data_IF_221253290599
#
_entry.id   IF_221253290599
#
_cell.length_a   1.000
_cell.length_b   1.000
_cell.length_c   1.000
_cell.angle_alpha   90.00
_cell.angle_beta   90.00
_cell.angle_gamma   90.00
#
_symmetry.space_group_name_H-M   'P 1'
#
loop_
_entity.id
_entity.type
_entity.pdbx_description
1 polymer ?
#
# COMPACT_ATOMS: atom_id res chain seq x y z
N UNK A 1 -6.89 19.23 26.94
CA UNK A 1 -7.59 19.17 25.32
C UNK A 1 -8.74 18.91 25.21
N UNK A 2 -10.07 19.23 24.63
CA UNK A 2 -11.31 18.24 24.25
C UNK A 2 -10.62 16.99 23.61
N UNK A 3 -10.99 15.69 24.18
CA UNK A 3 -10.94 14.24 23.57
C UNK A 3 -11.69 14.49 22.35
N UNK A 4 -10.69 14.53 20.78
CA UNK A 4 -10.87 14.32 19.30
C UNK A 4 -12.16 13.13 18.89
N UNK A 5 -12.80 14.07 18.56
CA UNK A 5 -13.61 12.86 18.24
C UNK A 5 -13.24 11.75 17.37
N UNK A 6 -13.71 10.82 17.39
CA UNK A 6 -13.30 9.39 16.73
C UNK A 6 -13.52 9.53 14.81
N UNK A 7 -13.08 9.31 13.97
CA UNK A 7 -12.72 9.33 12.37
C UNK A 7 -13.94 7.69 12.12
N UNK A 8 -15.07 8.63 11.89
CA UNK A 8 -16.34 7.29 11.95
C UNK A 8 -15.96 6.39 10.41
N UNK A 9 -15.04 7.07 9.33
CA UNK A 9 -14.80 6.51 8.38
C UNK A 9 -13.18 5.52 8.66
N UNK A 10 -12.73 5.47 9.60
CA UNK A 10 -11.64 4.80 9.89
C UNK A 10 -11.97 3.66 10.79
N UNK A 11 -12.80 4.03 11.12
CA UNK A 11 -13.51 2.23 13.03
C UNK A 11 -13.66 0.76 11.95
N UNK A 12 -12.91 0.18 11.77
CA UNK A 12 -13.26 -1.05 11.63
C UNK A 12 -14.21 -1.71 12.62
N UNK A 13 -15.13 -2.87 12.09
CA UNK A 13 -15.88 -3.52 12.76
C UNK A 13 -15.75 -3.44 13.94
N UNK A 14 -14.37 -3.84 14.51
CA UNK A 14 -14.41 -4.13 16.35
C UNK A 14 -14.70 -2.98 16.83
N UNK A 15 -13.52 -2.22 16.35
CA UNK A 15 -13.68 -0.55 17.24
C UNK A 15 -14.86 0.20 17.12
N UNK A 16 -15.67 -0.18 16.16
CA UNK A 16 -17.34 0.14 15.96
C UNK A 16 -18.02 -0.66 17.26
N UNK A 17 -18.45 -1.51 17.33
CA UNK A 17 -18.79 -2.77 18.12
C UNK A 17 -18.43 -2.04 19.47
N UNK A 18 -16.86 -1.52 19.89
CA UNK A 18 -16.53 -1.57 21.04
C UNK A 18 -17.22 0.29 21.29
N UNK A 19 -17.24 0.95 20.26
CA UNK A 19 -17.41 2.51 20.39
C UNK A 19 -19.02 2.54 21.30
N UNK A 20 -20.13 1.70 20.27
CA UNK A 20 -21.14 1.61 20.31
C UNK A 20 -21.75 0.47 21.92
N UNK A 21 -20.88 -0.16 22.01
CA UNK A 21 -21.19 -0.65 23.40
C UNK A 21 -21.01 0.42 24.23
N UNK A 22 -19.90 1.24 24.39
CA UNK A 22 -19.61 2.40 25.11
C UNK A 22 -21.23 3.39 25.51
N UNK A 23 -21.96 3.08 24.21
CA UNK A 23 -22.84 4.08 24.39
C UNK A 23 -24.25 3.47 24.88
N UNK A 24 -24.01 1.97 24.90
CA UNK A 24 -25.06 1.09 25.34
C UNK A 24 -25.98 0.09 24.37
N UNK A 25 -25.95 0.88 22.85
CA UNK A 25 -26.09 -0.12 21.39
C UNK A 25 -24.90 -0.91 21.82
N UNK A 26 -26.60 -2.25 20.68
CA UNK A 26 -26.33 -3.80 20.79
C UNK A 26 -25.46 -3.66 19.31
N UNK A 27 -24.43 -4.98 19.35
CA UNK A 27 -23.11 -4.72 18.54
C UNK A 27 -23.41 -4.67 16.75
N UNK A 28 -24.46 -5.59 16.68
CA UNK A 28 -25.36 -5.63 15.61
C UNK A 28 -25.82 -4.30 14.34
N UNK A 29 -25.90 -2.85 15.51
CA UNK A 29 -25.68 -1.49 14.97
C UNK A 29 -24.56 -1.19 14.06
N UNK A 30 -23.40 -1.81 14.64
CA UNK A 30 -22.32 -1.45 13.79
C UNK A 30 -22.74 -2.26 12.36
N UNK A 31 -22.41 -3.03 11.94
CA UNK A 31 -22.56 -3.38 10.63
C UNK A 31 -24.31 -3.10 9.93
N UNK A 32 -24.51 -2.50 10.48
CA UNK A 32 -25.77 -1.46 9.86
C UNK A 32 -25.17 0.03 9.74
N UNK A 33 -23.90 0.85 10.33
CA UNK A 33 -23.61 1.57 9.91
C UNK A 33 -22.47 1.49 9.18
N UNK A 34 -21.64 0.17 8.76
CA UNK A 34 -20.69 0.13 7.89
C UNK A 34 -21.40 -0.21 6.53
N UNK A 35 -22.50 -0.65 6.60
CA UNK A 35 -23.67 -0.76 4.91
C UNK A 35 -23.97 0.40 4.68
N UNK A 36 -24.17 1.39 5.72
CA UNK A 36 -24.32 3.04 4.97
C UNK A 36 -23.28 3.65 4.66
N UNK A 37 -22.06 3.72 5.97
CA UNK A 37 -20.75 4.51 4.99
C UNK A 37 -19.73 4.02 4.04
N UNK A 38 -19.52 2.91 4.12
CA UNK A 38 -18.58 1.68 3.31
C UNK A 38 -19.53 1.33 1.82
N UNK A 39 -20.39 0.66 2.07
CA UNK A 39 -21.57 -0.01 1.38
C UNK A 39 -22.55 0.73 0.60
N UNK A 40 -22.82 1.65 1.33
CA UNK A 40 -23.80 2.70 0.48
C UNK A 40 -22.88 4.66 0.05
N UNK A 41 -22.12 3.92 0.57
CA UNK A 41 -21.72 5.92 1.13
C UNK A 41 -22.23 6.92 1.24
N UNK A 42 -23.00 6.71 2.12
CA UNK A 42 -23.64 7.83 2.87
C UNK A 42 -23.59 7.89 4.05
N UNK A 43 -23.59 9.65 4.14
CA UNK A 43 -22.42 10.00 5.21
C UNK A 43 -23.67 11.18 6.09
N UNK A 44 -24.78 11.38 6.09
CA UNK A 44 -25.72 12.30 6.26
C UNK A 44 -25.96 11.03 7.05
N UNK A 45 -26.23 11.10 8.66
CA UNK A 45 -26.96 9.93 9.25
C UNK A 45 -28.54 10.12 9.27
N UNK A 46 -28.91 11.35 8.60
CA UNK A 46 -30.62 11.41 8.87
C UNK A 46 -30.81 10.49 7.88
N UNK A 47 -30.55 10.00 7.15
CA UNK A 47 -30.58 8.80 5.70
C UNK A 47 -30.94 7.33 6.34
N UNK A 48 -30.05 7.01 6.99
CA UNK A 48 -29.66 5.75 7.96
C UNK A 48 -30.96 5.70 8.59
N UNK A 49 -31.91 5.31 7.88
CA UNK A 49 -33.55 4.54 8.03
C UNK A 49 -33.55 3.24 9.11
N UNK A 50 -32.77 2.33 8.87
CA UNK A 50 -33.00 1.51 10.09
C UNK A 50 -32.35 1.94 11.03
N UNK A 51 -31.56 2.78 11.35
CA UNK A 51 -30.60 3.49 12.86
C UNK A 51 -32.02 4.40 13.48
N UNK A 52 -31.69 4.75 14.64
CA UNK A 52 -32.64 5.35 15.35
C UNK A 52 -32.65 6.16 15.96
N UNK A 53 -33.21 7.25 15.57
CA UNK A 53 -33.38 8.77 15.70
C UNK A 53 -31.81 9.06 17.32
N UNK A 54 -31.48 8.63 18.08
CA UNK A 54 -31.38 8.48 19.61
C UNK A 54 -29.41 8.54 18.64
N UNK A 55 -29.72 7.56 18.00
CA UNK A 55 -28.37 6.97 17.48
C UNK A 55 -27.51 7.41 16.68
N UNK A 56 -28.53 8.05 15.21
CA UNK A 56 -28.48 8.98 14.56
C UNK A 56 -27.71 10.14 15.09
N UNK A 57 -28.17 11.15 16.21
CA UNK A 57 -28.05 12.37 16.80
C UNK A 57 -26.76 12.00 17.06
N UNK A 58 -26.71 11.09 17.95
CA UNK A 58 -25.25 10.47 18.41
C UNK A 58 -23.98 10.08 17.69
N UNK A 59 -24.35 9.82 16.76
CA UNK A 59 -23.31 9.41 15.54
C UNK A 59 -22.89 11.41 15.31
N UNK A 60 -23.26 11.94 15.04
CA UNK A 60 -23.26 13.19 14.60
C UNK A 60 -22.94 13.97 15.44
N UNK A 61 -23.06 14.14 16.40
CA UNK A 61 -22.28 14.82 17.98
C UNK A 61 -21.14 14.58 18.34
N UNK A 62 -20.79 13.10 18.56
CA UNK A 62 -19.73 12.51 19.26
C UNK A 62 -18.82 11.66 18.51
N UNK A 63 -18.90 11.89 16.70
CA UNK A 63 -18.11 11.28 15.78
C UNK A 63 -17.57 12.31 14.49
N UNK A 64 -16.77 11.96 13.94
CA UNK A 64 -16.19 13.21 12.77
C UNK A 64 -16.23 12.45 11.72
N UNK A 65 -16.47 13.04 10.51
CA UNK A 65 -16.41 12.10 9.18
C UNK A 65 -15.60 13.36 8.33
N UNK A 66 -14.91 13.11 7.61
CA UNK A 66 -14.27 14.57 6.34
C UNK A 66 -14.32 13.13 5.34
N UNK A 67 -14.49 13.98 3.97
CA UNK A 67 -13.94 13.07 2.66
C UNK A 67 -13.10 13.99 2.34
N UNK A 68 -11.54 13.35 1.74
CA UNK A 68 -10.39 13.95 1.05
C UNK A 68 -10.73 14.96 0.36
N UNK A 69 -9.98 16.11 0.03
CA UNK A 69 -10.24 17.19 -1.19
C UNK A 69 -9.74 16.35 -2.15
N UNK A 70 -9.88 16.56 -3.58
CA UNK A 70 -9.13 15.87 -4.68
C UNK A 70 -8.65 17.54 -5.18
N UNK A 71 -7.40 17.31 -4.93
CA UNK A 71 -6.61 18.67 -5.54
C UNK A 71 -5.94 18.48 -7.20
N UNK A 72 -6.23 17.69 -7.57
CA UNK A 72 -5.63 16.93 -8.72
C UNK A 72 -5.92 15.57 -9.01
N UNK A 73 -7.01 16.20 -10.30
CA UNK A 73 -7.37 14.66 -11.25
C UNK A 73 -7.13 14.83 -12.32
N UNK A 74 -5.53 13.19 -12.57
CA UNK A 74 -4.57 13.25 -13.83
C UNK A 74 -5.56 12.15 -14.39
N UNK A 75 -5.44 11.94 -15.60
CA UNK A 75 -5.89 10.70 -17.08
C UNK A 75 -4.60 10.55 -17.85
N UNK A 76 -4.13 9.23 -17.56
CA UNK A 76 -3.23 9.17 -18.14
C UNK A 76 -3.75 8.63 -20.00
N UNK A 77 -2.84 8.43 -21.06
CA UNK A 77 -3.61 7.71 -22.64
C UNK A 77 -3.80 6.37 -22.33
N UNK A 78 -3.53 5.48 -21.64
CA UNK A 78 -3.63 4.23 -21.05
C UNK A 78 -4.61 3.99 -19.94
N UNK A 79 -5.65 4.65 -19.95
CA UNK A 79 -6.57 4.72 -18.86
C UNK A 79 -6.00 4.96 -17.09
N UNK A 80 -5.06 4.93 -17.06
CA UNK A 80 -4.03 5.14 -15.64
C UNK A 80 -4.79 6.69 -15.38
N UNK A 81 -5.46 6.38 -13.73
CA UNK A 81 -6.04 7.84 -13.37
C UNK A 81 -5.06 7.90 -11.94
N UNK A 82 -4.81 8.99 -11.74
CA UNK A 82 -3.96 9.70 -10.57
C UNK A 82 -4.99 10.87 -10.05
N UNK A 83 -5.13 10.77 -8.58
CA UNK A 83 -5.76 11.49 -7.83
C UNK A 83 -4.86 12.16 -6.81
N UNK A 84 -4.43 13.35 -6.71
CA UNK A 84 -3.81 14.01 -5.42
C UNK A 84 -4.67 14.44 -4.68
N UNK A 85 -4.91 13.67 -3.26
CA UNK A 85 -5.61 13.90 -2.18
C UNK A 85 -5.20 14.80 -1.26
N UNK A 86 -6.06 15.97 -0.96
CA UNK A 86 -5.52 16.76 0.65
C UNK A 86 -5.56 16.36 1.53
N UNK A 87 -4.80 16.85 2.43
CA UNK A 87 -4.85 16.02 3.77
C UNK A 87 -5.07 17.84 4.84
N UNK A 88 -5.90 17.04 6.30
CA UNK A 88 -6.41 18.83 6.94
C UNK A 88 -4.69 19.35 7.49
N UNK A 89 -4.15 18.56 7.38
CA UNK A 89 -2.84 19.39 7.82
C UNK A 89 -1.44 20.14 6.69
N UNK A 90 -2.66 19.91 5.28
CA UNK A 90 -2.38 20.92 4.24
C UNK A 90 -1.36 20.26 3.21
N UNK A 91 -0.90 18.60 3.84
CA UNK A 91 -0.08 18.05 3.03
C UNK A 91 -1.02 17.72 2.30
N UNK A 92 -0.27 16.58 0.73
CA UNK A 92 -1.27 15.79 -0.01
C UNK A 92 -0.39 14.48 -0.44
N UNK A 93 -1.56 13.56 -0.64
CA UNK A 93 -0.99 11.71 -0.91
C UNK A 93 -1.77 11.51 -2.13
N UNK A 94 -1.02 10.59 -3.27
CA UNK A 94 -1.54 9.89 -4.10
C UNK A 94 -1.72 8.91 -3.90
N UNK A 95 -3.23 8.51 -4.81
CA UNK A 95 -3.87 7.19 -5.38
C UNK A 95 -3.64 7.38 -6.81
N UNK A 96 -3.78 5.92 -7.15
CA UNK A 96 -3.41 5.66 -8.46
C UNK A 96 -4.74 4.53 -8.82
N UNK A 97 -5.53 4.94 -10.09
CA UNK A 97 -6.25 3.25 -10.57
C UNK A 97 -5.56 2.90 -11.79
N UNK A 98 -5.35 1.72 -12.00
CA UNK A 98 -4.50 0.94 -12.83
C UNK A 98 -5.82 0.37 -13.88
N UNK A 99 -6.34 0.62 -14.75
CA UNK A 99 -7.07 -0.44 -15.26
C UNK A 99 -6.33 -1.46 -16.36
N UNK A 100 -6.93 -2.85 -16.41
CA UNK A 100 -6.29 -3.71 -17.77
C UNK A 100 -7.76 -4.34 -17.95
N UNK A 101 -7.83 -5.31 -19.28
CA UNK A 101 -9.03 -5.62 -19.74
C UNK A 101 -10.25 -6.56 -19.05
N UNK A 102 -9.30 -7.08 -17.77
CA UNK A 102 -10.38 -8.24 -17.01
C UNK A 102 -10.05 -7.26 -15.49
N UNK A 103 -9.35 -6.39 -15.09
CA UNK A 103 -8.96 -5.93 -13.39
C UNK A 103 -8.97 -4.81 -13.88
N UNK A 104 -9.43 -4.06 -12.13
CA UNK A 104 -8.31 -2.63 -11.94
C UNK A 104 -8.27 -2.92 -11.03
N UNK A 105 -6.80 -2.39 -10.61
CA UNK A 105 -6.17 -2.15 -9.22
C UNK A 105 -5.86 -0.83 -8.88
N UNK A 106 -6.19 -0.73 -7.59
CA UNK A 106 -6.27 0.15 -6.79
C UNK A 106 -4.95 0.60 -6.20
N UNK A 107 -3.74 1.58 -6.47
CA UNK A 107 -2.49 1.93 -5.27
C UNK A 107 -2.90 3.08 -4.45
N UNK A 108 -2.66 2.38 -3.16
CA UNK A 108 -2.93 3.38 -2.18
C UNK A 108 -1.58 3.37 -1.53
N UNK A 109 -1.63 4.39 -0.90
CA UNK A 109 -0.65 5.25 -0.31
C UNK A 109 -0.86 4.90 1.44
N UNK A 110 0.26 4.90 2.35
CA UNK A 110 0.19 4.10 3.68
C UNK A 110 0.80 5.44 5.03
N UNK A 111 1.63 6.59 4.13
CA UNK A 111 1.96 7.93 4.68
C UNK A 111 1.95 8.68 4.25
N UNK A 112 2.65 10.15 4.30
CA UNK A 112 2.98 11.19 3.97
C UNK A 112 3.94 11.59 3.92
N UNK A 113 4.96 10.92 2.66
CA UNK A 113 6.04 10.43 1.94
C UNK A 113 6.88 9.10 2.78
N UNK A 114 8.11 8.97 3.00
CA UNK A 114 8.82 7.68 3.16
C UNK A 114 9.97 8.15 3.83
N UNK A 115 10.08 7.22 4.90
CA UNK A 115 11.66 7.57 5.71
C UNK A 115 12.68 6.55 5.72
N UNK A 116 12.41 5.86 4.64
CA UNK A 116 13.19 4.28 4.14
C UNK A 116 14.68 5.14 3.26
N UNK A 117 14.14 5.73 2.11
CA UNK A 117 14.88 6.74 1.56
C UNK A 117 15.66 5.83 0.84
N UNK A 118 14.69 4.41 0.09
CA UNK A 118 15.36 3.86 -1.23
C UNK A 118 16.11 5.09 -2.14
N UNK A 119 16.79 4.87 -2.95
CA UNK A 119 17.71 5.64 -3.97
C UNK A 119 17.20 5.75 -4.94
N UNK A 120 16.21 5.00 -5.49
CA UNK A 120 15.36 5.14 -6.71
C UNK A 120 14.11 5.75 -6.52
N UNK A 121 14.01 6.03 -5.58
CA UNK A 121 12.19 6.55 -5.30
C UNK A 121 11.87 7.97 -4.83
N UNK A 122 11.20 8.74 -5.52
CA UNK A 122 10.77 9.70 -5.41
C UNK A 122 10.27 10.06 -4.32
N UNK A 123 9.10 9.26 -3.62
CA UNK A 123 8.66 9.39 -2.13
C UNK A 123 9.98 9.54 -0.95
N UNK A 124 11.09 8.38 -1.17
CA UNK A 124 11.89 8.36 -0.64
C UNK A 124 12.75 9.66 -0.53
N UNK A 125 12.83 10.22 -1.51
CA UNK A 125 13.40 11.67 -1.64
C UNK A 125 12.85 12.92 -0.71
N UNK A 126 11.83 13.03 -0.64
CA UNK A 126 10.97 13.64 -0.05
C UNK A 126 11.41 13.58 1.61
N UNK A 127 11.19 12.22 2.19
CA UNK A 127 11.49 12.15 3.60
C UNK A 127 9.98 11.89 3.69
N UNK A 128 10.09 11.80 5.26
CA UNK A 128 8.63 11.43 6.20
C UNK A 128 7.90 12.55 6.76
N UNK A 129 6.93 13.06 6.42
CA UNK A 129 5.63 13.81 6.96
C UNK A 129 5.89 12.89 8.67
N UNK A 130 4.55 12.38 8.19
CA UNK A 130 4.06 11.39 8.96
C UNK A 130 3.07 10.13 8.53
N UNK A 131 2.68 9.17 9.53
CA UNK A 131 2.13 8.42 8.97
C UNK A 131 0.25 8.74 8.76
N UNK A 132 -0.14 7.53 7.56
CA UNK A 132 -1.75 8.00 7.21
C UNK A 132 -2.47 7.72 8.54
N UNK A 133 -3.45 8.06 9.04
CA UNK A 133 -4.62 7.37 10.04
C UNK A 133 -5.05 6.50 9.10
N UNK A 134 -6.39 5.17 9.57
CA UNK A 134 -6.80 4.19 9.22
C UNK A 134 -7.94 5.45 7.89
N UNK A 135 -8.75 6.08 8.33
CA UNK A 135 -9.50 6.84 7.65
C UNK A 135 -8.69 7.44 6.50
N UNK A 136 -7.79 7.91 6.66
CA UNK A 136 -7.31 8.87 5.01
C UNK A 136 -7.12 7.71 4.48
N UNK A 137 -6.62 6.20 4.40
CA UNK A 137 -6.06 5.11 3.98
C UNK A 137 -7.59 4.81 3.43
N UNK A 138 -8.46 4.83 3.77
CA UNK A 138 -9.77 4.20 3.38
C UNK A 138 -10.80 5.26 2.47
N UNK A 139 -10.40 6.76 2.89
CA UNK A 139 -10.50 7.63 1.93
C UNK A 139 -10.10 7.44 0.49
N UNK A 140 -9.13 7.28 0.31
CA UNK A 140 -8.34 6.81 -0.98
C UNK A 140 -9.56 5.47 -1.56
N UNK A 141 -9.39 4.77 -0.79
CA UNK A 141 -10.56 3.38 -1.64
C UNK A 141 -12.34 4.44 -1.96
N UNK A 142 -12.26 5.22 -1.14
CA UNK A 142 -13.68 5.36 -1.23
C UNK A 142 -13.76 6.60 -2.51
N UNK A 143 -12.57 7.29 -2.69
CA UNK A 143 -12.58 8.35 -3.79
C UNK A 143 -12.70 8.00 -4.97
N UNK A 144 -11.56 6.98 -5.15
CA UNK A 144 -11.80 5.90 -6.40
C UNK A 144 -12.95 4.87 -6.49
N UNK A 145 -13.56 4.65 -5.05
CA UNK A 145 -15.11 3.91 -5.76
C UNK A 145 -16.67 4.83 -6.14
N UNK A 146 -16.38 5.88 -5.83
CA UNK A 146 -16.85 7.47 -6.61
C UNK A 146 -16.89 7.64 -7.52
N UNK A 147 -15.46 7.47 -8.08
CA UNK A 147 -15.54 8.30 -9.38
C UNK A 147 -15.52 6.71 -10.22
N UNK A 148 -14.94 5.68 -10.44
CA UNK A 148 -15.01 4.40 -10.71
C UNK A 148 -15.71 3.39 -11.19
N UNK A 149 -16.92 3.13 -9.83
CA UNK A 149 -17.65 2.50 -9.24
C UNK A 149 -16.69 1.37 -8.58
N UNK A 150 -17.15 0.60 -7.50
CA UNK A 150 -16.40 -0.24 -6.91
C UNK A 150 -16.21 -1.67 -7.49
N UNK A 151 -17.16 -1.89 -8.38
CA UNK A 151 -16.85 -3.35 -9.59
C UNK A 151 -15.84 -3.28 -10.25
N UNK A 152 -15.28 -1.98 -10.68
CA UNK A 152 -14.05 -1.53 -11.19
C UNK A 152 -12.66 -1.95 -10.91
N UNK A 153 -13.06 -1.95 -9.28
CA UNK A 153 -11.68 -2.14 -8.73
C UNK A 153 -11.75 -3.50 -7.72
N UNK A 154 -10.63 -3.89 -8.20
CA UNK A 154 -11.25 -5.42 -8.17
C UNK A 154 -9.79 -6.03 -7.48
N UNK A 155 -8.44 -5.95 -7.38
CA UNK A 155 -7.50 -5.29 -6.66
C UNK A 155 -6.89 -4.07 -6.03
N UNK A 156 -6.04 -4.21 -4.75
CA UNK A 156 -5.89 -3.61 -3.70
C UNK A 156 -4.61 -4.00 -3.80
N UNK A 157 -3.19 -2.67 -3.72
CA UNK A 157 -1.70 -2.51 -3.49
C UNK A 157 -1.45 -1.44 -2.69
N UNK A 158 -0.78 -2.07 -1.51
CA UNK A 158 -0.20 -0.84 -0.57
C UNK A 158 1.16 -0.81 -1.57
N UNK A 159 1.50 0.08 -2.65
CA UNK A 159 2.63 0.11 -3.35
C UNK A 159 2.64 1.59 -3.59
N UNK A 160 1.68 2.75 -2.91
CA UNK A 160 1.65 4.12 -3.06
C UNK A 160 2.90 5.10 -2.18
N UNK A 161 2.48 5.94 -1.63
CA UNK A 161 3.47 6.85 -0.53
C UNK A 161 3.31 5.78 0.58
N UNK A 162 5.06 5.43 0.96
CA UNK A 162 4.96 4.87 1.99
C UNK A 162 5.84 3.74 2.38
N UNK A 163 5.95 3.28 3.63
CA UNK A 163 6.24 1.80 4.27
C UNK A 163 5.02 1.22 4.83
N UNK A 164 4.53 0.59 4.51
CA UNK A 164 3.09 0.15 4.92
C UNK A 164 3.26 -0.51 6.75
N UNK A 165 4.34 -1.62 6.79
CA UNK A 165 4.78 -1.88 7.76
C UNK A 165 4.94 -1.12 8.66
N UNK A 166 5.42 0.48 8.59
CA UNK A 166 5.77 1.08 9.37
C UNK A 166 4.65 2.14 10.19
N UNK A 167 3.51 1.55 9.81
CA UNK A 167 2.13 1.89 9.57
C UNK A 167 1.18 0.69 9.95
N UNK A 168 1.41 -0.32 11.08
CA UNK A 168 0.64 -1.25 11.09
C UNK A 168 -0.67 -0.80 11.51
N UNK A 169 -0.28 0.01 12.93
CA UNK A 169 -1.50 0.70 13.71
C UNK A 169 -2.46 0.86 12.76
N UNK A 170 -2.56 1.62 11.66
CA UNK A 170 -3.45 2.42 11.13
C UNK A 170 -3.43 1.37 9.41
N UNK A 171 -2.83 0.63 9.23
CA UNK A 171 -2.81 -0.54 7.79
C UNK A 171 -3.56 -1.70 8.07
N UNK A 172 -3.46 -2.38 9.72
CA UNK A 172 -4.05 -3.27 9.94
C UNK A 172 -5.87 -3.23 10.30
N UNK A 173 -6.47 -2.02 10.71
CA UNK A 173 -7.83 -1.59 10.60
C UNK A 173 -8.40 -1.42 8.84
N UNK A 174 -7.54 -1.18 8.36
CA UNK A 174 -7.78 -0.96 6.97
C UNK A 174 -7.86 -1.73 6.44
N UNK A 175 -7.39 -3.21 6.39
CA UNK A 175 -6.98 -4.62 5.75
C UNK A 175 -8.50 -4.79 6.31
N UNK A 176 -8.49 -4.80 7.65
CA UNK A 176 -10.45 -5.54 8.18
C UNK A 176 -11.49 -4.67 7.36
N UNK A 177 -11.45 -3.47 7.32
CA UNK A 177 -12.21 -2.61 6.55
C UNK A 177 -12.58 -3.26 5.47
N UNK A 178 -11.38 -3.26 4.59
CA UNK A 178 -11.10 -4.12 3.49
C UNK A 178 -12.10 -5.11 2.80
N UNK A 179 -11.74 -6.11 4.06
CA UNK A 179 -11.99 -7.43 3.96
C UNK A 179 -13.44 -7.67 4.27
N UNK A 180 -14.58 -6.59 5.06
CA UNK A 180 -15.15 -6.78 5.95
C UNK A 180 -16.82 -6.51 4.48
N UNK A 181 -17.44 -7.82 4.75
CA UNK A 181 -18.63 -8.47 4.01
C UNK A 181 -19.78 -7.19 4.12
N UNK A 182 -19.50 -6.44 5.06
CA UNK A 182 -20.52 -4.95 5.58
C UNK A 182 -19.82 -3.89 5.30
N UNK A 183 -19.03 -3.84 4.40
CA UNK A 183 -18.37 -2.87 3.94
C UNK A 183 -17.80 -3.03 2.30
N UNK A 184 -16.74 -3.22 2.64
CA UNK A 184 -15.98 -3.34 1.09
C UNK A 184 -15.67 -5.25 0.05
N UNK A 185 -16.02 -6.10 0.94
CA UNK A 185 -16.13 -7.39 0.86
C UNK A 185 -14.58 -7.75 -0.26
N UNK A 186 -13.43 -7.53 -0.04
CA UNK A 186 -12.16 -8.03 -0.86
C UNK A 186 -12.18 -9.18 0.14
N UNK A 187 -11.64 -9.99 -0.93
CA UNK A 187 -10.66 -11.36 -0.29
C UNK A 187 -9.59 -11.03 -0.37
N UNK A 188 -9.16 -11.73 0.94
CA UNK A 188 -7.45 -11.53 0.48
C UNK A 188 -6.44 -11.78 -0.23
N UNK A 189 -6.77 -12.56 -1.17
CA UNK A 189 -6.14 -12.60 -2.33
C UNK A 189 -6.16 -11.38 -3.32
N UNK A 190 -6.93 -10.70 -2.83
CA UNK A 190 -6.64 -9.07 -4.16
C UNK A 190 -6.45 -8.34 -3.14
N UNK A 191 -6.09 -8.10 -2.36
CA UNK A 191 -5.21 -7.32 -1.36
C UNK A 191 -3.59 -7.15 -1.34
N UNK A 192 -2.59 -6.96 -1.98
CA UNK A 192 -1.71 -7.39 -1.98
C UNK A 192 -1.10 -5.95 -1.38
N UNK A 193 0.05 -6.39 0.45
CA UNK A 193 0.91 -5.53 0.56
C UNK A 193 1.97 -5.78 0.53
N UNK A 194 2.92 -4.53 0.22
CA UNK A 194 4.04 -4.78 -0.46
C UNK A 194 5.62 -4.22 0.79
N UNK A 195 6.08 -4.59 1.13
CA UNK A 195 7.59 -3.66 2.27
C UNK A 195 8.43 -4.12 1.52
N UNK A 196 9.05 -2.83 2.14
CA UNK A 196 10.82 -3.15 1.91
C UNK A 196 11.80 -4.08 2.67
N UNK A 197 11.08 -4.58 3.44
CA UNK A 197 11.72 -5.51 4.78
C UNK A 197 11.88 -4.92 5.93
N UNK A 198 10.62 -4.46 6.32
CA UNK A 198 10.55 -4.19 8.41
C UNK A 198 10.34 -5.67 8.52
N UNK A 199 10.99 -6.64 9.09
CA UNK A 199 11.48 -7.56 9.48
C UNK A 199 10.17 -7.95 10.91
N UNK A 200 10.19 -7.12 12.00
CA UNK A 200 9.32 -7.53 12.87
C UNK A 200 7.72 -6.55 12.11
N UNK A 201 7.67 -6.25 11.52
CA UNK A 201 6.23 -5.89 10.89
C UNK A 201 5.90 -6.93 10.23
N UNK A 202 6.39 -7.37 9.40
CA UNK A 202 6.09 -8.39 8.46
C UNK A 202 5.93 -9.82 9.20
N UNK A 203 6.56 -10.01 10.11
CA UNK A 203 5.86 -11.23 11.02
C UNK A 203 4.80 -10.97 11.97
N UNK A 204 4.35 -9.46 12.09
CA UNK A 204 3.36 -8.70 12.41
C UNK A 204 1.88 -9.06 11.88
N UNK A 205 2.39 -8.61 10.58
CA UNK A 205 1.50 -8.85 9.51
C UNK A 205 0.67 -9.66 8.82
N UNK A 206 2.05 -11.33 8.98
CA UNK A 206 1.65 -12.62 8.72
C UNK A 206 0.91 -13.33 10.40
N UNK A 207 0.87 -12.89 11.39
CA UNK A 207 0.18 -12.83 12.49
C UNK A 207 -1.14 -13.07 12.32
N UNK A 208 -1.31 -11.47 12.19
CA UNK A 208 -2.65 -10.82 12.62
C UNK A 208 -3.70 -10.23 11.01
N UNK A 209 -3.02 -10.67 9.94
CA UNK A 209 -3.90 -9.39 9.16
C UNK A 209 -3.17 -10.74 7.81
N UNK A 210 -2.86 -11.99 7.23
CA UNK A 210 -2.14 -12.56 6.11
C UNK A 210 -3.22 -12.23 5.04
N UNK A 211 -2.35 -11.38 4.00
CA UNK A 211 -3.03 -11.25 2.55
C UNK A 211 -1.63 -11.51 1.99
N UNK A 212 -1.77 -11.06 -0.03
CA UNK A 212 -1.03 -11.47 -0.57
C UNK A 212 0.34 -10.36 0.01
N UNK A 213 1.22 -11.08 -0.34
CA UNK A 213 2.54 -10.61 -0.05
C UNK A 213 3.95 -10.13 -1.35
N UNK A 214 4.37 -8.88 -0.92
CA UNK A 214 5.28 -8.35 -1.97
C UNK A 214 6.41 -7.78 -1.29
N UNK A 215 7.74 -8.07 -1.82
CA UNK A 215 8.76 -7.44 -1.04
C UNK A 215 9.09 -7.10 -2.37
N UNK A 216 9.92 -5.34 -2.01
CA UNK A 216 10.88 -4.45 -2.43
C UNK A 216 12.40 -4.76 -2.19
N UNK A 217 12.71 -5.92 -3.26
CA UNK A 217 14.06 -6.99 -2.82
C UNK A 217 15.17 -6.07 -3.50
N UNK A 218 14.94 -5.55 -4.86
CA UNK A 218 15.48 -4.79 -5.53
C UNK A 218 17.07 -5.42 -5.39
N UNK A 219 17.97 -6.08 -4.98
CA UNK A 219 19.13 -6.55 -5.24
C UNK A 219 19.55 -8.09 -4.43
N UNK A 220 20.28 -8.43 -4.97
CA UNK A 220 20.43 -10.32 -4.49
C UNK A 220 21.75 -10.21 -3.63
N UNK A 221 22.22 -9.27 -3.30
CA UNK A 221 23.63 -9.29 -2.44
C UNK A 221 23.27 -7.57 -1.34
N UNK A 222 24.05 -7.52 -0.19
CA UNK A 222 23.80 -6.82 0.89
C UNK A 222 24.84 -5.48 0.67
N UNK A 223 25.60 -5.61 -0.21
CA UNK A 223 26.18 -4.14 -0.22
C UNK A 223 25.42 -3.37 -1.33
N UNK A 224 24.76 -4.46 -2.81
CA UNK A 224 24.06 -3.10 -3.22
C UNK A 224 23.21 -2.76 -3.33
N UNK A 225 22.25 -3.63 -1.99
CA UNK A 225 20.66 -3.43 -1.09
C UNK A 225 21.01 -2.80 -0.26
N UNK A 226 22.19 -2.34 0.47
CA UNK A 226 22.53 -1.53 1.83
C UNK A 226 21.90 0.02 0.92
N UNK A 227 22.73 0.44 -0.29
CA UNK A 227 22.25 1.23 -0.89
C UNK A 227 21.49 1.81 -1.36
N UNK A 228 20.95 0.62 -2.38
CA UNK A 228 19.57 0.93 -2.58
C UNK A 228 18.41 1.19 -1.80
N UNK A 229 18.29 0.55 -0.68
CA UNK A 229 17.01 0.38 0.25
C UNK A 229 17.87 0.20 1.65
N UNK A 230 18.16 1.20 2.04
CA UNK A 230 18.60 1.22 3.51
C UNK A 230 18.57 0.32 4.53
N UNK A 231 17.30 0.24 4.73
CA UNK A 231 16.46 -0.80 6.03
C UNK A 231 17.17 -2.19 6.04
N UNK A 232 18.21 -2.18 4.36
CA UNK A 232 18.52 -3.86 4.75
C UNK A 232 20.00 -3.47 5.94
N UNK A 233 20.63 -2.75 6.16
CA UNK A 233 21.91 -2.42 6.87
C UNK A 233 21.12 -2.57 8.40
N UNK A 234 19.36 -2.93 9.07
CA UNK A 234 19.22 -2.99 9.80
C UNK A 234 18.31 -4.23 9.70
N UNK A 235 18.09 -4.64 8.87
CA UNK A 235 17.44 -6.32 8.48
C UNK A 235 18.34 -6.52 7.01
N UNK A 236 19.16 -7.54 7.32
CA UNK A 236 19.97 -7.65 6.01
C UNK A 236 18.87 -9.09 5.19
N UNK A 237 19.52 -9.37 4.23
CA UNK A 237 18.35 -10.26 3.40
C UNK A 237 18.60 -11.81 3.81
N UNK A 238 19.79 -11.82 4.22
CA UNK A 238 19.27 -13.41 4.79
C UNK A 238 17.93 -13.48 6.29
N UNK A 239 18.04 -12.61 6.86
CA UNK A 239 16.81 -12.17 7.80
C UNK A 239 15.59 -11.55 7.30
N UNK A 240 15.35 -10.93 6.06
CA UNK A 240 14.20 -10.67 5.33
C UNK A 240 13.45 -12.21 4.90
N UNK A 241 14.64 -12.81 4.43
CA UNK A 241 14.56 -14.25 3.92
C UNK A 241 13.97 -15.23 4.36
N UNK A 242 14.09 -15.24 5.93
CA UNK A 242 13.98 -16.04 6.97
C UNK A 242 12.57 -15.88 6.98
N UNK A 243 12.43 -14.49 7.13
CA UNK A 243 10.85 -13.79 7.75
C UNK A 243 9.67 -14.19 6.27
N UNK A 244 10.45 -14.01 5.09
CA UNK A 244 9.58 -14.77 3.60
C UNK A 244 9.35 -16.06 4.14
N UNK A 245 9.99 -16.48 5.06
CA UNK A 245 9.67 -18.22 4.73
C UNK A 245 8.78 -18.31 5.80
N UNK A 246 8.70 -17.42 6.83
CA UNK A 246 7.94 -17.45 7.86
C UNK A 246 6.39 -17.21 7.69
N UNK A 247 6.20 -16.29 6.67
CA UNK A 247 5.11 -15.86 6.27
C UNK A 247 4.15 -16.99 5.89
N UNK A 248 3.04 -16.83 6.11
CA UNK A 248 2.04 -17.80 6.43
C UNK A 248 1.12 -17.62 5.25
N UNK A 249 1.76 -17.79 3.70
CA UNK A 249 1.11 -17.69 2.68
C UNK A 249 -0.29 -18.70 2.17
N UNK A 250 -1.28 -17.55 1.80
CA UNK A 250 -2.58 -18.48 1.36
C UNK A 250 -2.16 -19.69 0.81
N UNK A 251 -3.19 -20.68 0.77
CA UNK A 251 -2.92 -21.41 -0.38
C UNK A 251 -3.06 -21.30 -1.60
N UNK A 252 -2.20 -21.91 -2.69
CA UNK A 252 -1.59 -21.58 -4.12
C UNK A 252 -1.23 -20.34 -4.19
N UNK A 253 -0.66 -19.48 -3.15
CA UNK A 253 0.17 -17.88 -3.46
C UNK A 253 2.03 -18.11 -3.71
N UNK A 254 2.45 -17.18 -4.22
CA UNK A 254 3.44 -16.91 -3.98
C UNK A 254 3.83 -15.43 -3.82
N UNK A 255 5.03 -15.47 -2.75
CA UNK A 255 5.40 -13.84 -2.90
C UNK A 255 5.74 -13.20 -3.78
N UNK A 256 5.40 -12.32 -4.27
CA UNK A 256 6.36 -11.29 -5.32
C UNK A 256 7.66 -10.68 -5.21
N UNK A 257 8.58 -10.81 -5.72
CA UNK A 257 10.01 -10.69 -5.26
C UNK A 257 9.82 -9.27 -6.57
N UNK A 258 9.23 -8.05 -6.12
CA UNK A 258 9.79 -6.75 -6.67
C UNK A 258 11.30 -6.42 -7.11
N UNK A 259 11.89 -6.18 -8.46
CA UNK A 259 13.08 -6.00 -8.73
C UNK A 259 13.19 -4.51 -9.83
N UNK A 260 13.90 -3.71 -9.07
CA UNK A 260 14.46 -2.50 -10.10
C UNK A 260 15.25 -2.87 -11.18
N UNK A 261 15.39 -2.26 -12.28
CA UNK A 261 15.84 -2.57 -13.56
C UNK A 261 16.73 -1.83 -13.59
N UNK A 262 17.87 -1.87 -12.85
CA UNK A 262 18.79 0.00 -12.90
C UNK A 262 20.03 -0.84 -13.73
N UNK A 263 20.36 -0.03 -15.00
CA UNK A 263 21.26 0.24 -15.86
C UNK A 263 22.66 -0.08 -14.97
N UNK A 264 23.36 -1.54 -15.01
CA UNK A 264 24.72 -1.61 -14.82
C UNK A 264 24.78 -1.62 -13.16
N UNK A 265 23.98 -1.45 -12.44
CA UNK A 265 23.83 -1.79 -10.84
C UNK A 265 23.36 -3.07 -10.29
N UNK A 266 22.08 -3.83 -10.86
CA UNK A 266 21.61 -4.28 -10.45
C UNK A 266 20.83 -5.64 -11.32
N UNK A 267 21.08 -5.51 -12.71
CA UNK A 267 20.98 -5.89 -13.89
C UNK A 267 22.08 -7.30 -14.66
N UNK A 268 23.12 -7.09 -14.06
CA UNK A 268 23.95 -8.74 -14.17
C UNK A 268 23.64 -9.89 -14.67
N UNK A 269 24.03 -10.64 -15.17
CA UNK A 269 23.58 -11.80 -15.14
C UNK A 269 24.03 -12.43 -13.89
N UNK A 270 25.05 -12.14 -13.08
CA UNK A 270 25.64 -12.98 -11.70
C UNK A 270 24.51 -12.47 -10.96
N UNK A 271 23.44 -10.94 -10.92
CA UNK A 271 23.07 -10.76 -9.79
C UNK A 271 21.90 -11.48 -9.90
N UNK A 272 21.50 -12.12 -11.57
CA UNK A 272 20.35 -13.36 -11.92
C UNK A 272 20.57 -14.16 -11.07
N UNK A 273 21.33 -14.62 -11.08
CA UNK A 273 22.07 -15.83 -10.54
C UNK A 273 21.94 -16.25 -9.14
N UNK A 274 22.65 -14.99 -8.74
CA UNK A 274 22.38 -14.67 -7.05
C UNK A 274 20.74 -14.83 -6.60
N UNK A 275 20.30 -13.65 -7.77
CA UNK A 275 18.54 -14.15 -7.00
C UNK A 275 18.14 -14.98 -7.05
N UNK A 276 18.31 -16.29 -7.82
CA UNK A 276 17.90 -17.39 -7.73
C UNK A 276 18.46 -18.35 -6.59
N UNK A 277 19.53 -17.84 -5.92
CA UNK A 277 19.54 -18.87 -5.10
C UNK A 277 19.35 -18.44 -3.77
N UNK A 278 19.28 -17.06 -3.66
CA UNK A 278 18.38 -16.01 -2.32
C UNK A 278 17.10 -16.86 -2.25
N UNK A 279 16.21 -17.08 -3.41
CA UNK A 279 14.82 -17.08 -3.31
C UNK A 279 14.92 -18.71 -3.08
N UNK A 280 15.69 -19.29 -3.34
CA UNK A 280 15.44 -21.33 -2.78
C UNK A 280 14.35 -21.60 -2.02
N UNK A 281 13.83 -22.27 -1.47
CA UNK A 281 12.72 -22.53 -0.76
C UNK A 281 11.75 -21.60 -0.39
N UNK A 282 11.71 -20.70 -0.94
CA UNK A 282 10.29 -19.81 -0.85
C UNK A 282 9.56 -19.72 -2.22
N UNK A 283 8.13 -19.76 -2.14
CA UNK A 283 7.40 -19.98 -2.82
C UNK A 283 7.24 -18.50 -3.72
N UNK A 284 8.40 -18.20 -4.89
CA UNK A 284 8.68 -16.99 -5.14
C UNK A 284 8.07 -16.65 -6.57
N UNK A 285 7.95 -15.15 -6.67
CA UNK A 285 7.46 -14.65 -8.26
C UNK A 285 8.32 -13.94 -8.30
N UNK A 286 9.01 -13.18 -9.67
CA UNK A 286 9.53 -11.84 -9.29
C UNK A 286 9.55 -11.09 -10.73
N UNK A 287 8.63 -9.66 -10.39
CA UNK A 287 8.09 -8.92 -11.05
C UNK A 287 9.58 -8.06 -11.69
N UNK A 288 10.28 -8.03 -12.34
CA UNK A 288 10.51 -7.42 -12.76
C UNK A 288 10.18 -5.87 -13.31
N UNK A 289 10.67 -4.93 -12.66
CA UNK A 289 10.33 -3.33 -12.59
C UNK A 289 11.26 -2.48 -13.90
N UNK A 290 10.82 -2.17 -15.04
CA UNK A 290 11.86 -0.73 -15.90
C UNK A 290 11.75 -0.07 -15.03
N UNK A 291 13.38 0.79 -14.68
CA UNK A 291 13.57 1.93 -13.98
C UNK A 291 12.20 3.33 -14.52
N UNK A 292 11.32 3.73 -14.31
CA UNK A 292 10.97 4.87 -14.33
C UNK A 292 11.68 6.28 -13.92
N UNK A 293 12.19 7.06 -14.61
CA UNK A 293 13.08 7.97 -14.24
C UNK A 293 12.19 9.57 -13.50
N UNK A 294 13.20 9.73 -12.46
CA UNK A 294 12.32 10.77 -12.17
C UNK A 294 13.18 12.21 -12.08
N UNK A 295 12.91 13.18 -12.08
CA UNK A 295 14.07 14.64 -11.56
C UNK A 295 15.05 14.07 -10.36
N UNK A 296 16.45 14.38 -10.69
CA UNK A 296 17.50 14.23 -9.41
C UNK A 296 17.78 12.64 -9.53
N UNK A 297 16.82 11.71 -10.32
CA UNK A 297 17.82 10.58 -9.90
C UNK A 297 18.97 10.45 -10.63
N UNK A 298 19.73 9.58 -9.95
CA UNK A 298 20.85 8.94 -10.53
C UNK A 298 20.92 7.84 -11.39
N UNK A 299 20.16 7.17 -11.62
CA UNK A 299 20.06 5.88 -12.20
C UNK A 299 19.34 5.83 -13.81
N UNK A 300 19.54 5.01 -14.33
CA UNK A 300 19.05 5.35 -15.56
C UNK A 300 18.50 3.60 -15.87
N UNK A 301 17.50 3.41 -16.12
CA UNK A 301 16.69 1.85 -16.86
C UNK A 301 17.97 1.23 -17.78
N UNK A 302 17.58 -0.11 -17.25
CA UNK A 302 18.21 -1.10 -18.03
C UNK A 302 17.78 -1.31 -19.50
N UNK A 303 18.75 -1.66 -20.51
CA UNK A 303 18.02 -1.58 -22.04
C UNK A 303 17.21 -2.87 -21.69
N UNK A 304 16.49 -2.96 -22.81
CA UNK A 304 15.66 -3.70 -22.86
C UNK A 304 16.06 -5.01 -23.29
N UNK A 305 16.90 -5.07 -23.99
CA UNK A 305 17.72 -6.14 -24.36
C UNK A 305 18.26 -6.71 -22.91
N UNK A 306 18.67 -6.33 -22.02
CA UNK A 306 19.26 -6.66 -20.23
C UNK A 306 18.24 -6.89 -19.51
N UNK A 307 17.15 -6.68 -19.97
CA UNK A 307 16.05 -6.88 -18.80
C UNK A 307 15.32 -8.53 -18.96
N UNK A 308 15.31 -8.85 -20.84
CA UNK A 308 14.81 -9.53 -21.27
C UNK A 308 16.13 -10.95 -20.98
N UNK A 309 17.24 -10.68 -21.02
CA UNK A 309 18.42 -11.82 -20.81
C UNK A 309 18.14 -11.94 -19.05
N UNK A 310 17.89 -10.80 -18.27
CA UNK A 310 17.89 -11.21 -16.58
C UNK A 310 16.69 -12.27 -16.55
N UNK A 311 15.53 -11.69 -17.34
CA UNK A 311 14.26 -12.59 -16.96
C UNK A 311 14.34 -13.71 -17.64
N UNK A 312 15.28 -14.13 -18.79
CA UNK A 312 15.26 -15.78 -18.94
C UNK A 312 16.11 -16.50 -18.37
N UNK A 313 17.56 -16.04 -17.56
CA UNK A 313 17.55 -16.35 -16.78
C UNK A 313 17.67 -16.96 -15.14
N UNK A 314 16.35 -16.23 -15.17
CA UNK A 314 15.41 -16.48 -13.79
C UNK A 314 14.55 -17.92 -14.18
N UNK A 315 13.88 -17.40 -15.34
CA UNK A 315 12.73 -18.11 -15.96
C UNK A 315 13.60 -19.43 -16.12
N UNK A 316 14.78 -19.26 -16.65
CA UNK A 316 15.32 -21.27 -17.05
C UNK A 316 15.71 -21.94 -15.55
N UNK A 317 15.39 -20.98 -14.27
CA UNK A 317 16.01 -21.54 -12.89
C UNK A 317 14.04 -21.55 -12.22
N UNK A 318 13.42 -21.95 -12.91
CA UNK A 318 11.85 -22.73 -12.65
C UNK A 318 10.88 -21.49 -11.72
N UNK A 319 11.65 -20.17 -11.42
CA UNK A 319 10.91 -18.97 -10.95
C UNK A 319 10.11 -18.39 -11.87
N UNK A 320 9.17 -18.42 -11.85
CA UNK A 320 8.34 -17.73 -12.52
C UNK A 320 8.37 -15.96 -12.29
N UNK A 321 9.00 -15.55 -13.67
CA UNK A 321 9.14 -13.71 -13.61
C UNK A 321 8.49 -13.13 -14.67
N UNK A 322 7.83 -11.85 -14.79
CA UNK A 322 7.13 -11.46 -15.32
C UNK A 322 7.72 -9.55 -15.39
N UNK A 323 7.78 -8.89 -17.04
CA UNK A 323 8.29 -7.96 -16.90
C UNK A 323 6.86 -7.07 -16.75
N UNK A 324 7.07 -5.97 -15.94
CA UNK A 324 6.32 -5.01 -15.71
C UNK A 324 5.72 -4.01 -16.76
N UNK A 325 4.49 -3.79 -17.10
CA UNK A 325 4.51 -2.62 -18.09
C UNK A 325 4.21 -1.15 -17.57
N UNK A 326 5.18 -0.91 -17.42
CA UNK A 326 5.00 0.92 -17.28
C UNK A 326 3.36 1.41 -17.45
N UNK A 327 2.69 2.13 -16.36
CA UNK A 327 1.83 2.59 -16.72
C UNK A 327 1.83 4.13 -15.82
N UNK A 328 0.93 4.64 -16.56
CA UNK A 328 1.08 6.54 -16.27
C UNK A 328 2.11 7.27 -16.29
N UNK A 329 2.99 6.77 -17.30
CA UNK A 329 4.43 6.93 -16.82
C UNK A 329 4.12 8.79 -17.63
N UNK A 330 3.22 8.75 -18.30
CA UNK A 330 3.35 10.49 -18.62
C UNK A 330 2.59 11.29 -18.17
N UNK A 331 1.81 10.77 -16.90
CA UNK A 331 1.16 11.43 -15.91
C UNK A 331 1.92 11.32 -14.03
N UNK A 332 2.92 10.81 -14.04
CA UNK A 332 4.42 10.84 -13.31
C UNK A 332 3.17 9.49 -12.11
N UNK A 333 2.92 8.93 -12.87
CA UNK A 333 1.86 7.25 -11.82
C UNK A 333 2.28 6.92 -11.52
N UNK A 334 3.21 5.95 -11.89
CA UNK A 334 4.46 4.87 -12.20
C UNK A 334 4.98 4.42 -11.10
N UNK A 335 5.25 3.26 -10.85
CA UNK A 335 5.92 2.86 -9.86
C UNK A 335 7.17 3.68 -9.08
N UNK A 336 7.48 4.57 -8.18
CA UNK A 336 8.71 5.25 -7.86
C UNK A 336 8.47 6.39 -7.78
N UNK A 337 7.16 7.12 -8.90
CA UNK A 337 7.37 8.38 -9.23
C UNK A 337 6.36 9.74 -8.21
N UNK A 338 5.57 8.60 -7.13
CA UNK A 338 4.77 9.33 -6.29
C UNK A 338 5.32 10.43 -5.24
N UNK A 339 4.97 11.68 -5.55
CA UNK A 339 5.52 12.54 -4.99
C UNK A 339 4.67 13.58 -3.89
N UNK A 340 3.45 13.52 -4.07
CA UNK A 340 2.05 14.22 -3.82
C UNK A 340 2.94 15.17 -3.17
N UNK A 341 2.35 16.13 -1.88
CA UNK A 341 3.00 17.40 -1.86
C UNK A 341 2.73 17.30 0.11
N UNK A 342 4.97 17.05 0.10
CA UNK A 342 5.03 16.93 1.56
C UNK A 342 5.47 18.03 2.04
N UNK A 343 5.30 18.45 3.11
CA UNK A 343 5.54 19.82 3.91
C UNK A 343 6.74 19.38 4.85
N UNK A 344 7.64 19.52 5.04
CA UNK A 344 8.66 19.82 6.21
C UNK A 344 9.28 18.26 6.32
N UNK A 345 9.14 17.54 5.47
CA UNK A 345 9.61 16.01 5.18
C UNK A 345 10.73 15.70 5.71
N UNK A 346 10.90 14.92 6.83
CA UNK A 346 12.32 14.27 7.47
C UNK A 346 12.82 12.74 6.61
N UNK A 347 14.53 13.03 6.48
CA UNK A 347 14.78 11.56 6.08
C UNK A 347 14.84 10.89 7.51
N UNK A 348 15.27 11.04 8.40
CA UNK A 348 15.43 10.13 9.99
C UNK A 348 14.20 9.97 10.76
N UNK A 349 13.49 8.93 10.54
CA UNK A 349 12.74 8.37 11.55
C UNK A 349 13.34 6.98 12.31
N UNK A 350 13.58 7.11 13.81
CA UNK A 350 13.74 5.73 13.97
C UNK A 350 13.15 4.76 13.60
N UNK A 351 13.40 3.42 13.31
CA UNK A 351 12.71 2.32 12.88
C UNK A 351 11.94 1.48 14.20
N UNK A 352 11.08 1.83 14.54
CA UNK A 352 10.50 1.58 15.73
C UNK A 352 9.51 1.10 14.78
N UNK A 353 8.95 -0.06 14.92
CA UNK A 353 7.61 -0.71 14.64
C UNK A 353 6.43 0.00 16.07
N UNK A 354 5.46 0.72 15.59
CA UNK A 354 4.59 1.05 16.54
C UNK A 354 4.20 0.15 17.37
N UNK A 355 3.80 -0.54 18.82
CA UNK A 355 3.29 -1.20 18.67
C UNK A 355 1.39 -1.00 18.99
#
# INVERSE_FOLDING_TARGET
>A
MPAQKPQLLGLDRQSLEFLLAGWGESPFRAKQILQWIHGRQITDFAEMSNISKALRARLSEETQYAEPEILADQLAADGTRKWLLGLPDGNAIETVFIPEEDRGTLCVSSQVGCSLACSFCATGAQGLNRNLDTHEIIAQIRTARQIQGLDAITNIVFMGMGEPLLNLRQVLPALDLLRDDFAYGFGPKRITVSTAGVVPGLDRLGAESPVNLAISLHASRDEVRDVLVPVNRHYPLAELLDACRRYPLLPRRRITFEYVMLDGVNDSDADARALLRILSGIPAMVNLIPFNSFPGSDYQRSPQKRIDAFRDIILRGDVMTVTRRPRGDDIAAACGQLAGQVRDGRRSIPLRVQA
#
